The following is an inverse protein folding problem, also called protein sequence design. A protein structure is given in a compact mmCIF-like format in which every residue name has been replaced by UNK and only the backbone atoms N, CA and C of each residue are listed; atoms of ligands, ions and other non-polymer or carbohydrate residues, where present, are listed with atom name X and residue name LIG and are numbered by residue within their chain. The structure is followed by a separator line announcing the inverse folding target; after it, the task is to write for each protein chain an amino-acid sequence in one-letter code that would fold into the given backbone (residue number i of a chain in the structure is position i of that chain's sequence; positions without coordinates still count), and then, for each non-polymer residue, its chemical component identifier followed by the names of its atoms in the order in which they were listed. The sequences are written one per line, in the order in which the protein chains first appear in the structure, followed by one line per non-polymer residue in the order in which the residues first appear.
data_IF_260208383263
#
_entry.id   IF_260208383263
#
_cell.length_a   1.000
_cell.length_b   1.000
_cell.length_c   1.000
_cell.angle_alpha   90.00
_cell.angle_beta   90.00
_cell.angle_gamma   90.00
#
_symmetry.space_group_name_H-M   'P 1'
#
loop_
_entity.id
_entity.type
_entity.pdbx_description
1 polymer ?
#
# COMPACT_ATOMS: atom_id res chain seq x y z
N UNK A 1 38.26 -4.58 -10.05
CA UNK A 1 37.30 -3.96 -8.88
C UNK A 1 36.64 -2.82 -8.98
N UNK A 2 35.28 -3.75 -8.80
CA UNK A 2 33.89 -3.78 -8.93
C UNK A 2 33.63 -1.67 -8.72
N UNK A 3 33.43 -0.78 -9.51
CA UNK A 3 32.59 0.29 -8.85
C UNK A 3 31.52 0.06 -8.21
N UNK A 4 31.23 0.77 -7.04
CA UNK A 4 30.13 0.60 -5.86
C UNK A 4 30.40 2.21 -5.67
N UNK A 5 29.92 2.75 -6.15
CA UNK A 5 29.30 3.73 -6.56
C UNK A 5 27.52 3.80 -7.21
N UNK A 6 26.91 3.78 -5.63
CA UNK A 6 25.73 3.92 -5.58
C UNK A 6 24.88 4.55 -7.11
N UNK A 7 24.04 4.31 -8.34
CA UNK A 7 23.68 5.24 -9.39
C UNK A 7 22.65 6.08 -8.59
N UNK A 8 22.89 7.64 -9.23
CA UNK A 8 22.81 8.48 -8.61
C UNK A 8 21.28 8.81 -7.73
N UNK A 9 21.13 8.62 -6.58
CA UNK A 9 20.04 8.61 -5.73
C UNK A 9 19.18 9.90 -5.60
N UNK A 10 18.30 9.74 -6.48
CA UNK A 10 17.46 10.71 -6.59
C UNK A 10 17.26 11.69 -4.79
N UNK A 11 17.85 12.49 -4.93
CA UNK A 11 17.39 13.48 -3.33
C UNK A 11 16.31 13.00 -2.93
N UNK A 12 14.99 12.92 -3.10
CA UNK A 12 14.06 12.52 -2.42
C UNK A 12 14.42 11.22 -1.43
N UNK A 13 15.04 10.22 -2.77
CA UNK A 13 14.99 8.96 -1.84
C UNK A 13 16.16 9.00 -1.29
N UNK A 14 17.05 9.73 -1.47
CA UNK A 14 18.46 10.00 -0.25
C UNK A 14 17.82 10.35 1.37
N UNK A 15 16.71 11.38 1.27
CA UNK A 15 15.90 11.89 2.03
C UNK A 15 15.29 10.76 2.80
N UNK A 16 14.18 10.63 2.16
CA UNK A 16 13.46 8.93 2.75
C UNK A 16 14.39 7.81 3.64
N UNK A 17 15.64 7.60 2.80
CA UNK A 17 17.04 6.62 3.43
C UNK A 17 17.10 7.56 4.59
N UNK A 18 17.55 8.39 5.00
CA UNK A 18 18.07 9.41 6.22
C UNK A 18 16.94 8.91 7.02
N UNK A 19 15.63 9.49 6.94
CA UNK A 19 14.60 9.50 7.88
C UNK A 19 14.44 8.01 8.41
N UNK A 20 14.62 7.00 7.15
CA UNK A 20 14.39 5.15 7.73
C UNK A 20 15.38 4.74 8.66
N UNK A 21 16.91 5.19 8.38
CA UNK A 21 17.55 5.13 8.92
C UNK A 21 17.75 5.77 10.70
N UNK A 22 17.21 6.76 10.56
CA UNK A 22 17.34 7.73 11.87
C UNK A 22 16.46 6.92 12.69
N UNK A 23 14.86 6.36 12.11
CA UNK A 23 13.94 5.60 13.47
C UNK A 23 14.64 4.23 13.14
N UNK A 24 15.76 3.43 12.86
CA UNK A 24 16.20 2.33 13.00
C UNK A 24 17.34 2.81 14.05
N UNK A 25 17.53 4.03 14.43
CA UNK A 25 18.75 3.95 15.34
C UNK A 25 17.59 4.18 16.78
N UNK A 26 16.98 4.65 16.76
CA UNK A 26 15.68 5.47 18.25
C UNK A 26 15.26 4.44 18.95
N UNK A 27 15.22 2.70 18.44
CA UNK A 27 14.45 1.81 18.88
C UNK A 27 15.30 0.68 19.02
N UNK A 28 15.35 -0.12 20.18
CA UNK A 28 16.09 -1.25 20.42
C UNK A 28 15.44 -2.68 20.50
N UNK A 29 14.47 -2.62 20.27
CA UNK A 29 13.93 -4.33 19.94
C UNK A 29 13.16 -4.19 18.46
N UNK A 30 13.34 -4.89 17.51
CA UNK A 30 13.22 -5.38 16.31
C UNK A 30 11.34 -4.96 15.72
N UNK A 31 10.63 -5.51 16.30
CA UNK A 31 8.98 -5.89 16.02
C UNK A 31 9.71 -4.01 16.58
N UNK A 32 9.35 -3.66 17.49
CA UNK A 32 9.37 -1.88 17.57
C UNK A 32 10.16 -0.62 16.60
N UNK A 33 11.19 -1.30 16.04
CA UNK A 33 11.68 -0.60 15.32
C UNK A 33 11.11 -0.51 13.89
N UNK A 34 10.30 -1.34 13.63
CA UNK A 34 9.63 -1.45 12.21
C UNK A 34 8.62 -0.46 11.92
N UNK A 35 7.71 -0.35 12.61
CA UNK A 35 6.22 0.36 12.50
C UNK A 35 6.66 2.12 12.81
N UNK A 36 7.63 2.71 13.43
CA UNK A 36 8.21 4.19 13.41
C UNK A 36 8.37 4.14 12.12
N UNK A 37 9.20 3.68 11.96
CA UNK A 37 10.34 3.62 10.46
C UNK A 37 9.11 3.67 9.20
N UNK A 38 8.32 2.86 8.91
CA UNK A 38 6.92 2.92 7.80
C UNK A 38 6.68 4.33 8.27
N UNK A 39 6.09 4.43 9.30
CA UNK A 39 5.04 5.57 9.51
C UNK A 39 5.73 7.26 9.75
N UNK A 40 7.07 7.35 10.08
CA UNK A 40 7.85 8.55 9.84
C UNK A 40 8.26 8.67 8.20
N UNK A 41 8.65 7.63 7.67
CA UNK A 41 8.69 8.07 6.03
C UNK A 41 7.65 8.08 5.03
N UNK A 42 6.34 7.53 5.84
CA UNK A 42 4.70 7.81 5.22
C UNK A 42 4.67 9.36 5.34
N UNK A 43 4.85 9.96 6.70
CA UNK A 43 4.66 11.47 7.04
C UNK A 43 5.57 12.46 6.65
N UNK A 44 6.53 11.75 6.02
CA UNK A 44 7.96 12.73 5.48
C UNK A 44 7.45 12.89 3.98
N UNK A 45 6.92 11.69 3.18
CA UNK A 45 6.10 11.94 2.12
C UNK A 45 4.74 12.42 1.81
N UNK A 46 4.10 12.49 2.84
CA UNK A 46 3.08 13.65 3.22
C UNK A 46 3.57 15.09 3.10
N UNK A 47 4.73 15.32 3.79
CA UNK A 47 4.86 16.79 4.02
C UNK A 47 5.54 17.15 2.87
N UNK A 48 6.13 16.26 1.74
CA UNK A 48 6.82 16.66 0.57
C UNK A 48 5.67 17.45 0.03
N UNK A 49 4.09 16.30 0.08
CA UNK A 49 3.62 16.72 -0.87
C UNK A 49 2.43 18.09 -0.61
N UNK A 50 2.55 18.54 0.43
CA UNK A 50 2.01 19.58 1.26
C UNK A 50 2.87 20.51 0.46
N UNK A 51 4.50 20.50 0.61
CA UNK A 51 5.29 21.61 0.36
C UNK A 51 4.93 21.75 -1.23
N UNK A 52 4.94 20.79 -2.27
CA UNK A 52 4.50 20.94 -3.47
C UNK A 52 3.68 22.21 -3.71
N UNK A 53 2.20 21.35 -3.18
CA UNK A 53 1.40 21.81 -3.51
C UNK A 53 1.25 23.46 -2.99
N UNK A 54 1.84 23.83 -2.01
CA UNK A 54 2.37 25.53 -1.52
C UNK A 54 3.62 26.06 -2.37
N UNK A 55 4.45 25.30 -2.82
CA UNK A 55 5.47 26.05 -3.84
C UNK A 55 4.99 25.70 -5.34
N UNK A 56 4.38 24.63 -5.84
CA UNK A 56 4.15 24.62 -7.22
C UNK A 56 2.65 24.94 -7.76
N UNK A 57 2.42 25.74 -8.80
CA UNK A 57 0.91 25.97 -9.36
C UNK A 57 0.31 24.24 -9.74
N UNK A 58 -0.17 23.74 -8.66
CA UNK A 58 -0.11 22.27 -9.20
C UNK A 58 -2.09 22.41 -9.11
N UNK A 59 -3.17 21.56 -9.80
CA UNK A 59 -4.31 21.60 -9.76
C UNK A 59 -4.97 20.70 -8.40
N UNK A 60 -5.74 20.90 -7.67
CA UNK A 60 -6.57 20.40 -6.75
C UNK A 60 -6.79 18.76 -7.63
N UNK A 61 -6.68 17.88 -6.73
CA UNK A 61 -7.40 16.86 -7.16
C UNK A 61 -9.24 17.10 -6.72
N UNK A 62 -9.89 16.18 -7.58
CA UNK A 62 -11.24 16.19 -7.53
C UNK A 62 -11.87 15.29 -6.17
N UNK A 63 -10.48 14.50 -5.62
CA UNK A 63 -11.05 13.34 -4.43
C UNK A 63 -11.06 13.85 -3.48
N UNK A 64 -12.43 13.70 -2.37
CA UNK A 64 -13.27 14.06 -1.46
C UNK A 64 -13.45 12.27 -0.74
N UNK A 65 -13.54 12.57 0.63
CA UNK A 65 -14.87 12.10 1.30
C UNK A 65 -15.59 11.18 0.79
N UNK A 66 -16.33 10.30 0.25
CA UNK A 66 -17.07 9.42 -0.04
C UNK A 66 -16.47 8.89 -1.81
N UNK A 67 -15.39 9.76 -1.93
CA UNK A 67 -15.33 8.94 -3.32
C UNK A 67 -14.70 7.83 -3.41
N UNK A 68 -15.13 6.20 -3.93
CA UNK A 68 -14.96 5.31 -3.66
C UNK A 68 -14.57 4.36 -4.61
N UNK A 69 -14.36 5.00 -5.77
CA UNK A 69 -13.91 4.08 -7.75
C UNK A 69 -12.62 3.22 -6.98
N UNK A 70 -11.43 3.94 -6.63
CA UNK A 70 -10.29 3.47 -6.31
C UNK A 70 -10.42 2.27 -5.36
N UNK A 71 -11.33 2.43 -4.49
CA UNK A 71 -11.33 1.13 -3.55
C UNK A 71 -12.30 -0.05 -4.34
N UNK A 72 -12.58 0.23 -5.28
CA UNK A 72 -12.75 -0.88 -6.06
C UNK A 72 -11.99 -2.00 -7.03
N UNK A 73 -10.67 -1.38 -7.08
CA UNK A 73 -9.28 -1.89 -7.93
C UNK A 73 -8.43 -2.50 -7.23
N UNK A 74 -8.25 -3.44 -7.34
CA UNK A 74 -7.06 -4.62 -6.92
C UNK A 74 -5.73 -4.06 -6.62
N UNK A 75 -5.12 -3.71 -5.32
CA UNK A 75 -4.14 -3.49 -4.68
C UNK A 75 -3.11 -4.97 -4.75
N UNK A 76 -1.53 -4.53 -4.62
CA UNK A 76 -1.12 -4.92 -3.77
C UNK A 76 0.12 -3.94 -2.93
N UNK A 77 0.14 -4.68 -1.80
CA UNK A 77 0.93 -4.23 -0.95
C UNK A 77 2.11 -4.88 -0.30
N UNK A 78 3.22 -4.34 0.37
CA UNK A 78 4.47 -4.97 0.93
C UNK A 78 4.19 -5.84 2.21
N UNK A 79 4.98 -6.35 2.55
CA UNK A 79 4.50 -7.69 3.68
C UNK A 79 4.74 -6.37 4.76
N UNK A 80 5.80 -5.61 4.93
CA UNK A 80 5.65 -4.66 5.95
C UNK A 80 4.40 -3.67 5.78
N UNK A 81 3.69 -3.18 5.04
CA UNK A 81 2.07 -2.66 4.70
C UNK A 81 1.17 -3.52 5.53
N UNK A 82 1.38 -4.86 4.98
CA UNK A 82 0.02 -6.07 5.60
C UNK A 82 0.71 -6.04 7.53
N UNK A 83 1.49 -5.91 7.38
CA UNK A 83 1.72 -6.29 9.00
C UNK A 83 1.54 -4.92 9.92
N UNK A 84 1.42 -3.81 9.92
CA UNK A 84 1.42 -2.73 10.25
C UNK A 84 -0.53 -2.82 10.20
N UNK A 85 -1.11 -3.04 9.17
CA UNK A 85 -2.40 -2.89 8.54
C UNK A 85 -2.62 -4.19 9.78
N UNK A 86 -2.09 -5.13 10.01
CA UNK A 86 -2.50 -6.77 10.97
C UNK A 86 -2.47 -5.70 12.42
N UNK A 87 -1.71 -5.39 13.17
CA UNK A 87 -1.50 -4.94 14.18
C UNK A 87 -2.20 -3.42 14.31
N UNK A 88 -2.57 -2.32 13.15
CA UNK A 88 -3.60 -1.90 13.68
C UNK A 88 -4.75 -2.12 13.90
N UNK A 89 -5.23 -3.43 13.36
CA UNK A 89 -6.52 -4.09 13.39
C UNK A 89 -6.66 -4.62 14.88
N UNK A 90 -5.88 -5.12 15.40
CA UNK A 90 -5.72 -5.93 16.51
C UNK A 90 -5.56 -5.21 17.55
N UNK A 91 -5.00 -4.05 17.03
CA UNK A 91 -5.11 -2.67 18.45
C UNK A 91 -6.78 -1.50 18.62
N UNK A 92 -6.93 -1.54 17.38
CA UNK A 92 -7.89 -0.64 16.84
C UNK A 92 -9.50 -1.38 16.93
N UNK A 93 -9.84 -2.48 16.25
CA UNK A 93 -10.43 -2.79 16.17
C UNK A 93 -11.42 -3.67 16.99
N UNK A 94 -12.75 -3.09 17.25
CA UNK A 94 -13.88 -4.19 18.06
C UNK A 94 -13.95 -5.59 17.61
N UNK A 95 -13.99 -6.68 18.76
CA UNK A 95 -14.20 -8.08 18.27
C UNK A 95 -15.03 -8.61 17.50
N UNK A 96 -16.32 -7.37 16.93
CA UNK A 96 -17.32 -7.72 15.80
C UNK A 96 -16.27 -7.10 14.57
N UNK A 97 -16.02 -5.86 14.72
CA UNK A 97 -15.48 -5.47 13.75
C UNK A 97 -14.54 -6.24 13.38
N UNK A 98 -13.56 -7.12 13.78
CA UNK A 98 -12.35 -8.26 13.52
C UNK A 98 -12.97 -9.21 12.60
N UNK A 99 -14.47 -10.05 13.55
CA UNK A 99 -15.27 -10.72 12.05
C UNK A 99 -15.86 -10.41 11.07
N UNK A 100 -16.49 -9.14 11.36
CA UNK A 100 -16.97 -8.69 9.81
C UNK A 100 -15.92 -8.36 8.92
N UNK A 101 -14.36 -8.13 9.07
CA UNK A 101 -13.34 -8.07 8.43
C UNK A 101 -12.97 -9.50 7.96
N UNK A 102 -12.86 -10.35 8.61
CA UNK A 102 -12.71 -11.88 8.17
C UNK A 102 -13.89 -12.53 7.31
N UNK A 103 -14.95 -11.66 7.56
CA UNK A 103 -16.46 -12.29 6.57
C UNK A 103 -15.39 -11.71 5.07
N UNK A 104 -15.49 -10.20 5.07
CA UNK A 104 -15.51 -9.70 3.64
C UNK A 104 -14.18 -10.26 3.53
N UNK A 105 -12.85 -11.12 3.62
CA UNK A 105 -12.34 -11.15 3.48
C UNK A 105 -12.39 -13.12 2.88
N UNK A 106 -13.33 -13.98 3.49
CA UNK A 106 -13.38 -15.11 3.11
C UNK A 106 -14.48 -14.84 1.87
N UNK A 107 -15.28 -13.88 2.05
CA UNK A 107 -16.28 -13.63 0.74
C UNK A 107 -15.34 -13.17 -0.69
N UNK A 108 -14.84 -12.54 -0.15
CA UNK A 108 -13.79 -11.80 -1.52
C UNK A 108 -12.79 -12.78 -1.93
N UNK A 109 -12.02 -13.70 -0.91
CA UNK A 109 -11.41 -14.58 -2.04
C UNK A 109 -12.11 -15.71 -2.46
N UNK A 110 -13.56 -15.84 -2.14
CA UNK A 110 -14.31 -17.03 -2.56
C UNK A 110 -14.87 -16.52 -3.71
N UNK A 111 -14.62 -15.54 -3.85
CA UNK A 111 -15.36 -14.75 -5.68
C UNK A 111 -13.96 -14.60 -6.59
N UNK A 112 -12.99 -14.59 -6.08
CA UNK A 112 -11.78 -13.89 -6.78
C UNK A 112 -11.09 -15.39 -7.00
N UNK A 113 -10.87 -16.21 -6.23
CA UNK A 113 -9.91 -17.57 -6.20
C UNK A 113 -10.58 -18.66 -7.61
N UNK A 114 -9.39 -18.71 -7.87
CA UNK A 114 -9.44 -19.60 -9.64
C UNK A 114 -9.59 -18.36 -10.78
N UNK A 115 -9.89 -17.31 -10.46
CA UNK A 115 -10.15 -16.30 -11.85
C UNK A 115 -9.29 -15.55 -12.17
N UNK A 116 -9.33 -15.65 -13.49
CA UNK A 116 -8.31 -14.64 -14.73
C UNK A 116 -8.36 -12.95 -13.66
N UNK A 117 -7.70 -12.28 -14.74
CA UNK A 117 -7.84 -10.58 -14.38
C UNK A 117 -9.27 -10.20 -14.80
N UNK A 118 -9.49 -10.87 -16.05
CA UNK A 118 -10.84 -10.12 -16.89
C UNK A 118 -11.99 -10.75 -16.34
N UNK A 119 -11.84 -11.92 -15.63
CA UNK A 119 -13.01 -12.42 -14.83
C UNK A 119 -13.29 -11.62 -13.66
N UNK A 120 -12.43 -11.44 -12.85
CA UNK A 120 -12.24 -10.24 -11.27
C UNK A 120 -12.46 -9.12 -12.27
N UNK A 121 -12.31 -8.42 -13.25
CA UNK A 121 -12.63 -7.04 -13.47
C UNK A 121 -13.61 -7.04 -13.53
N UNK A 122 -14.74 -7.80 -14.33
CA UNK A 122 -16.04 -7.68 -14.10
C UNK A 122 -16.77 -8.34 -13.04
N UNK A 123 -16.64 -8.65 -11.83
CA UNK A 123 -17.13 -8.34 -10.75
C UNK A 123 -16.36 -7.53 -9.52
N UNK A 124 -15.59 -6.69 -9.97
CA UNK A 124 -14.91 -5.63 -9.32
C UNK A 124 -15.86 -4.69 -8.23
N UNK A 125 -17.15 -4.39 -8.58
CA UNK A 125 -18.43 -3.92 -7.91
C UNK A 125 -18.98 -5.07 -6.90
N UNK A 126 -18.66 -6.31 -6.58
CA UNK A 126 -18.94 -7.43 -5.84
C UNK A 126 -17.78 -7.33 -5.04
N UNK A 127 -16.50 -7.32 -5.52
CA UNK A 127 -15.57 -7.58 -4.18
C UNK A 127 -14.60 -5.85 -4.59
N UNK A 128 -15.44 -5.33 -3.71
CA UNK A 128 -14.54 -3.79 -3.18
C UNK A 128 -13.59 -4.20 -1.69
N UNK A 129 -12.47 -3.51 -2.06
CA UNK A 129 -11.63 -3.41 -0.97
C UNK A 129 -11.95 -3.95 0.10
N UNK A 130 -11.43 -4.70 0.94
CA UNK A 130 -11.50 -5.01 2.25
C UNK A 130 -12.22 -4.31 3.53
N UNK A 131 -11.70 -2.93 3.46
CA UNK A 131 -11.76 -1.95 4.12
C UNK A 131 -12.49 -0.64 3.56
N UNK A 132 -13.58 -0.61 2.94
CA UNK A 132 -14.40 0.26 2.13
C UNK A 132 -15.76 -0.26 3.10
N UNK A 133 -15.86 1.14 3.93
CA UNK A 133 -17.01 0.62 4.54
C UNK A 133 -18.14 2.22 4.17
N UNK A 134 -19.46 2.10 3.65
CA UNK A 134 -20.59 3.33 3.93
C UNK A 134 -19.42 4.53 3.04
N UNK A 135 -18.93 4.04 1.77
CA UNK A 135 -17.90 4.78 1.22
C UNK A 135 -16.51 5.48 1.66
N UNK A 136 -16.35 5.10 2.89
CA UNK A 136 -15.09 5.45 3.43
C UNK A 136 -14.40 4.27 3.76
N UNK A 137 -12.75 4.43 3.57
CA UNK A 137 -11.74 3.44 4.53
C UNK A 137 -11.76 3.52 5.72
N UNK A 138 -12.02 2.15 5.98
CA UNK A 138 -12.18 1.71 7.98
C UNK A 138 -10.20 2.42 8.28
N UNK A 139 -9.41 2.50 7.57
CA UNK A 139 -8.17 2.22 7.42
C UNK A 139 -6.82 3.46 6.83
N UNK A 140 -8.35 4.68 6.51
CA UNK A 140 -7.71 5.60 6.13
C UNK A 140 -6.19 5.76 6.08
N UNK A 141 -6.10 6.43 7.78
CA UNK A 141 -4.67 6.67 8.34
C UNK A 141 -3.64 6.24 7.83
N UNK A 142 -4.00 4.74 7.56
CA UNK A 142 -2.94 3.76 7.54
C UNK A 142 -3.01 3.17 5.97
N UNK A 143 -3.67 3.98 4.90
CA UNK A 143 -3.66 3.53 3.72
C UNK A 143 -2.10 3.38 3.34
N UNK A 144 -1.97 2.11 2.97
CA UNK A 144 -0.74 1.80 1.97
C UNK A 144 -0.48 2.71 1.28
N UNK A 145 0.71 2.72 0.79
CA UNK A 145 1.53 3.73 -0.35
C UNK A 145 0.98 3.65 -1.54
N UNK A 146 0.74 2.29 -2.14
CA UNK A 146 -0.38 2.12 -3.49
C UNK A 146 -1.67 2.80 -3.28
N UNK A 147 -2.56 2.67 -2.22
CA UNK A 147 -3.45 3.62 -2.25
C UNK A 147 -3.20 5.27 -2.43
N UNK A 148 -2.20 6.10 -1.96
CA UNK A 148 -1.99 7.31 -1.85
C UNK A 148 -1.51 7.74 -2.85
N UNK A 149 -1.10 7.06 -3.65
CA UNK A 149 -0.48 7.45 -5.05
C UNK A 149 -1.84 7.61 -6.02
N UNK A 150 -2.86 6.83 -5.93
CA UNK A 150 -4.42 7.19 -6.68
C UNK A 150 -4.54 8.64 -5.91
N UNK A 151 -5.00 9.12 -7.37
CA UNK A 151 -5.50 10.52 -7.57
C UNK A 151 -6.58 10.85 -8.38
N UNK A 152 -7.09 11.52 -8.80
CA UNK A 152 -8.02 11.68 -9.84
C UNK A 152 -8.41 13.42 -9.85
N UNK A 153 -7.92 14.23 -11.13
CA UNK A 153 -8.37 15.47 -11.20
C UNK A 153 -9.83 15.63 -11.83
N UNK A 154 -10.49 14.82 -12.25
CA UNK A 154 -11.96 14.75 -12.37
C UNK A 154 -12.54 13.24 -11.42
N UNK A 155 -13.52 13.64 -11.50
CA UNK A 155 -14.38 12.23 -10.65
C UNK A 155 -15.59 11.63 -11.42
N UNK A 156 -15.35 12.04 -12.87
CA UNK A 156 -16.09 11.38 -13.94
C UNK A 156 -14.97 10.57 -14.51
N UNK A 157 -14.01 10.85 -14.77
CA UNK A 157 -13.00 10.05 -15.38
C UNK A 157 -12.63 8.63 -14.54
N UNK A 158 -12.99 8.61 -13.84
CA UNK A 158 -12.83 7.54 -12.27
C UNK A 158 -14.12 7.03 -12.67
N UNK A 159 -15.50 7.10 -12.49
CA UNK A 159 -16.77 7.00 -12.75
C UNK A 159 -16.93 6.57 -14.19
N UNK A 160 -16.16 6.88 -15.16
CA UNK A 160 -16.28 6.30 -16.32
C UNK A 160 -15.06 5.25 -16.81
N UNK A 161 -14.48 5.27 -16.04
CA UNK A 161 -13.47 4.07 -15.76
C UNK A 161 -14.24 2.70 -14.97
N UNK A 162 -14.72 3.04 -14.24
CA UNK A 162 -15.34 2.45 -13.28
C UNK A 162 -16.23 1.49 -13.83
N UNK A 163 -17.21 2.27 -15.07
CA UNK A 163 -18.54 1.76 -15.14
C UNK A 163 -18.12 1.27 -16.87
N UNK A 164 -16.89 1.50 -17.35
CA UNK A 164 -16.79 0.74 -18.89
C UNK A 164 -15.78 -0.59 -18.65
N UNK A 165 -15.86 -1.01 -16.99
CA UNK A 165 -14.85 -2.02 -17.01
C UNK A 165 -13.07 -2.06 -18.03
N UNK A 166 -13.01 -1.30 -18.63
CA UNK A 166 -11.64 -1.04 -19.22
C UNK A 166 -10.76 -1.09 -17.77
N UNK A 167 -9.85 -2.02 -17.79
CA UNK A 167 -8.76 -2.08 -17.06
C UNK A 167 -7.22 -1.38 -17.03
N UNK A 168 -7.41 -1.07 -18.76
CA UNK A 168 -6.75 -0.14 -19.22
C UNK A 168 -7.27 1.43 -19.49
N UNK A 169 -8.13 2.03 -18.76
CA UNK A 169 -8.37 3.13 -18.64
C UNK A 169 -7.44 4.23 -17.99
N UNK A 170 -7.00 5.20 -18.52
CA UNK A 170 -6.23 5.99 -18.42
C UNK A 170 -6.62 7.18 -17.86
N UNK A 171 -6.43 7.67 -15.93
CA UNK A 171 -7.45 8.34 -15.14
C UNK A 171 -6.42 9.94 -15.32
N UNK A 172 -6.53 10.93 -15.73
CA UNK A 172 -5.80 12.06 -15.33
C UNK A 172 -5.77 12.15 -14.17
N UNK A 173 -4.65 12.42 -13.31
CA UNK A 173 -4.01 12.55 -12.10
C UNK A 173 -2.76 13.37 -12.01
N UNK A 174 -2.89 13.47 -10.32
CA UNK A 174 -1.10 14.28 -10.00
C UNK A 174 0.00 13.24 -10.04
N UNK A 175 0.84 13.54 -11.07
CA UNK A 175 2.07 12.36 -10.75
C UNK A 175 2.81 12.77 -9.70
N UNK A 176 2.70 13.86 -8.54
CA UNK A 176 3.34 14.48 -7.76
C UNK A 176 3.63 13.16 -6.58
N UNK A 177 2.15 12.58 -6.17
CA UNK A 177 1.49 11.74 -5.18
C UNK A 177 2.16 10.06 -5.95
N UNK A 178 1.80 9.90 -7.00
CA UNK A 178 2.75 8.82 -7.23
C UNK A 178 3.67 8.56 -7.02
N UNK A 179 4.87 9.86 -7.86
CA UNK A 179 6.43 9.61 -7.54
C UNK A 179 6.82 9.41 -5.72
N UNK A 180 6.21 10.26 -5.07
CA UNK A 180 7.20 10.70 -3.98
C UNK A 180 6.29 9.21 -3.04
N UNK A 181 4.96 8.42 -3.13
CA UNK A 181 5.06 7.93 -2.37
C UNK A 181 5.52 6.21 -3.03
N UNK A 182 5.75 6.09 -4.30
CA UNK A 182 6.79 5.26 -5.04
C UNK A 182 8.26 5.17 -4.33
N UNK A 183 8.70 6.21 -4.22
CA UNK A 183 9.95 6.35 -3.47
C UNK A 183 10.22 5.99 -2.59
N UNK A 184 8.98 6.60 -1.86
CA UNK A 184 8.99 5.92 0.05
C UNK A 184 8.77 4.24 -0.02
N UNK A 185 7.67 4.12 -0.80
CA UNK A 185 7.50 2.40 -0.28
C UNK A 185 8.68 1.60 -1.03
N UNK A 186 10.13 2.19 -1.96
CA UNK A 186 10.70 1.82 -2.76
C UNK A 186 11.89 1.49 -2.02
N UNK A 187 12.06 2.77 -0.85
CA UNK A 187 13.32 3.37 0.21
C UNK A 187 12.87 2.28 1.49
N UNK A 188 11.46 1.79 2.16
CA UNK A 188 10.78 0.99 2.68
C UNK A 188 11.25 -0.24 2.66
N UNK A 189 10.91 -0.65 1.16
CA UNK A 189 11.55 -1.98 0.37
C UNK A 189 12.79 -2.22 0.88
N UNK A 190 13.63 -1.76 0.51
CA UNK A 190 15.08 -2.19 0.06
C UNK A 190 15.69 -1.85 1.92
N UNK A 191 15.21 -1.31 2.94
CA UNK A 191 15.37 -1.56 4.12
C UNK A 191 15.17 -2.48 4.95
N UNK A 192 14.02 -2.73 4.24
CA UNK A 192 13.31 -4.09 4.66
C UNK A 192 14.41 -5.02 4.43
N UNK A 193 14.94 -5.02 2.78
CA UNK A 193 15.50 -5.73 2.37
C UNK A 193 17.14 -6.59 2.85
N UNK A 194 17.69 -4.90 3.79
CA UNK A 194 18.84 -4.93 4.31
C UNK A 194 18.85 -5.32 5.96
N UNK A 195 17.92 -5.46 5.95
CA UNK A 195 16.96 -6.22 7.45
C UNK A 195 16.95 -7.77 7.02
N UNK A 196 17.16 -8.32 6.07
CA UNK A 196 16.48 -9.97 5.80
C UNK A 196 14.95 -9.99 6.36
N UNK A 197 13.82 -9.00 6.09
CA UNK A 197 12.51 -9.22 5.96
C UNK A 197 12.32 -9.66 4.98
N UNK A 198 11.05 -10.27 4.51
CA UNK A 198 10.46 -10.84 3.76
C UNK A 198 9.98 -9.31 2.94
N UNK A 199 10.43 -9.76 1.74
CA UNK A 199 9.89 -8.37 0.65
C UNK A 199 9.19 -8.65 -0.77
N UNK A 200 8.38 -7.91 -1.28
CA UNK A 200 7.90 -8.19 -2.47
C UNK A 200 6.66 -7.64 -2.71
N UNK A 201 5.63 -7.97 -2.86
CA UNK A 201 4.26 -7.55 -3.52
C UNK A 201 3.23 -8.66 -3.02
N UNK A 202 2.37 -8.32 -2.56
CA UNK A 202 1.23 -8.87 -2.20
C UNK A 202 -0.40 -8.98 -2.64
N UNK A 203 -1.25 -9.34 -2.65
CA UNK A 203 -2.31 -8.78 -3.14
C UNK A 203 -3.07 -8.92 -1.62
N UNK A 204 -3.23 -7.75 -1.63
CA UNK A 204 -4.27 -7.02 0.06
C UNK A 204 -4.67 -8.00 0.91
N UNK A 205 -6.09 -8.69 -0.15
CA UNK A 205 -7.04 -9.39 0.64
C UNK A 205 -6.13 -10.94 0.79
N UNK A 206 -5.71 -11.30 0.41
CA UNK A 206 -4.62 -12.28 0.27
C UNK A 206 -3.63 -12.31 1.65
N UNK A 207 -2.72 -11.17 1.68
CA UNK A 207 -1.67 -10.51 2.76
C UNK A 207 -2.97 -10.44 3.95
N UNK A 208 -4.38 -10.03 3.83
CA UNK A 208 -4.81 -10.05 5.43
C UNK A 208 -5.43 -11.52 5.74
N UNK A 209 -5.73 -12.25 5.25
CA UNK A 209 -6.21 -13.95 4.55
C UNK A 209 -4.90 -14.25 6.16
N UNK A 210 -3.63 -14.25 5.95
CA UNK A 210 -2.83 -14.60 6.02
C UNK A 210 -2.17 -13.75 7.25
N UNK A 211 -2.06 -12.77 7.81
CA UNK A 211 -1.92 -12.21 8.94
C UNK A 211 -2.77 -12.20 9.85
N UNK A 212 -4.04 -12.31 9.95
CA UNK A 212 -5.09 -12.52 10.71
C UNK A 212 -5.30 -13.95 11.13
N UNK A 213 -4.62 -14.87 10.55
CA UNK A 213 -4.51 -16.16 10.63
C UNK A 213 -3.34 -16.32 11.85
N UNK A 214 -2.66 -15.28 11.87
CA UNK A 214 -1.39 -15.51 13.27
C UNK A 214 -1.92 -14.53 14.14
N UNK A 215 -1.49 -15.19 15.54
CA UNK A 215 -1.58 -14.14 17.01
C UNK A 215 -0.51 -13.43 16.80
N UNK A 216 0.34 -13.44 16.20
CA UNK A 216 1.79 -12.74 16.73
C UNK A 216 2.49 -12.15 15.15
N UNK A 217 1.80 -11.65 13.90
CA UNK A 217 2.26 -11.65 12.81
C UNK A 217 3.31 -11.00 12.88
N UNK A 218 3.51 -9.33 13.34
CA UNK A 218 4.21 -8.91 13.41
C UNK A 218 5.56 -9.05 14.20
N UNK A 219 5.88 -9.82 15.11
CA UNK A 219 6.76 -10.48 15.81
C UNK A 219 7.43 -11.43 14.95
N UNK A 220 6.78 -12.26 14.65
CA UNK A 220 7.49 -13.21 13.37
C UNK A 220 7.76 -12.58 12.07
N UNK A 221 7.20 -12.27 11.15
CA UNK A 221 8.52 -10.96 10.79
C UNK A 221 9.36 -10.55 11.24
N UNK A 222 9.50 -9.55 12.52
CA UNK A 222 10.34 -9.01 13.00
C UNK A 222 11.52 -9.82 13.08
N UNK A 223 11.17 -11.24 13.69
CA UNK A 223 12.38 -11.72 13.63
C UNK A 223 12.65 -12.84 12.24
N UNK A 224 12.37 -12.64 10.86
CA UNK A 224 13.01 -12.28 9.82
C UNK A 224 12.27 -13.55 9.11
N UNK A 225 10.91 -14.44 9.45
CA UNK A 225 10.81 -15.45 9.04
C UNK A 225 9.49 -15.18 8.30
N UNK A 226 9.18 -16.22 7.04
CA UNK A 226 8.16 -15.84 5.90
C UNK A 226 6.93 -15.94 6.16
N UNK A 227 6.24 -15.14 6.04
CA UNK A 227 5.08 -15.07 5.96
C UNK A 227 3.82 -15.22 4.74
N UNK A 228 4.81 -14.49 3.51
CA UNK A 228 3.55 -14.53 2.43
C UNK A 228 4.41 -15.09 1.04
N UNK A 229 5.39 -15.93 1.40
CA UNK A 229 6.04 -16.47 0.01
C UNK A 229 5.24 -17.15 -1.06
N UNK A 230 4.22 -18.08 -0.97
CA UNK A 230 3.72 -18.68 -1.54
C UNK A 230 1.98 -17.49 -1.89
N UNK A 231 2.32 -16.38 -1.49
CA UNK A 231 1.37 -15.22 -2.04
C UNK A 231 1.78 -14.70 -2.70
N UNK A 232 3.19 -14.30 -3.04
CA UNK A 232 4.13 -13.37 -3.68
C UNK A 232 3.69 -13.01 -5.38
N UNK A 233 3.42 -12.18 -5.38
CA UNK A 233 3.34 -11.57 -6.97
C UNK A 233 4.83 -11.90 -8.11
N UNK A 234 4.57 -12.90 -8.52
CA UNK A 234 5.57 -12.62 -9.34
C UNK A 234 6.18 -11.70 -10.15
N UNK A 235 7.02 -10.94 -9.79
CA UNK A 235 7.90 -9.94 -10.75
C UNK A 235 8.14 -9.91 -12.15
N UNK A 236 7.33 -9.66 -12.85
CA UNK A 236 7.39 -9.12 -13.93
C UNK A 236 6.71 -7.46 -14.14
N UNK A 237 8.30 -7.11 -14.14
CA UNK A 237 7.81 -5.40 -14.27
C UNK A 237 7.84 -4.85 -15.63
N UNK A 238 7.22 -5.10 -16.76
CA UNK A 238 7.41 -3.87 -17.62
C UNK A 238 7.13 -2.19 -16.74
N UNK A 239 8.02 -1.57 -16.66
CA UNK A 239 8.01 -0.12 -16.54
C UNK A 239 6.53 0.05 -17.62
N UNK A 240 5.18 0.17 -17.64
CA UNK A 240 4.42 0.41 -17.84
C UNK A 240 4.44 2.33 -17.74
N UNK A 241 4.31 2.44 -19.02
CA UNK A 241 4.49 4.69 -18.91
C UNK A 241 3.40 5.24 -19.12
N UNK A 242 3.62 5.87 -17.82
CA UNK A 242 2.38 6.97 -17.37
C UNK A 242 2.34 7.75 -18.76
#
# INVERSE_FOLDING_TARGET
MQDQTPPDTDALSAYFFQIADAAQKETRNSSGTLFPMITQVTDAAARVLVSVALTCESPAPDCASGCSFCCHSRIHVTPLEAILLSAHIQACFTPDEQRHLKTRIRDNLAHTRGQSLAQRVAIKDQTPCIFLDHHACMVYDQRPFICRTWNSLDRRDCEAAFVSGNHDAEIPCLSAPNYVYTLARDVVQSVCTRMHLETGRVELVTAMDLCLALTDAADTFARGETIFKQAMFATGFTAGKA
#
